data_IF_628977481791
#
_entry.id   IF_628977481791
#
_cell.length_a   1.000
_cell.length_b   1.000
_cell.length_c   1.000
_cell.angle_alpha   90.00
_cell.angle_beta   90.00
_cell.angle_gamma   90.00
#
_symmetry.space_group_name_H-M   'P 1'
#
loop_
_entity.id
_entity.type
_entity.pdbx_description
1 polymer ?
#
# COMPACT_ATOMS: atom_id res chain seq x y z
N UNK A 1 -12.43 21.15 24.02
CA UNK A 1 -12.75 19.45 24.41
C UNK A 1 -13.43 18.61 23.63
N UNK A 2 -12.70 17.58 22.83
CA UNK A 2 -13.16 16.94 21.75
C UNK A 2 -13.95 15.57 22.66
N UNK A 3 -15.16 15.03 21.91
CA UNK A 3 -16.14 13.90 21.62
C UNK A 3 -15.43 13.02 20.75
N UNK A 4 -15.20 11.66 21.55
CA UNK A 4 -15.36 10.21 20.40
C UNK A 4 -17.06 9.58 20.77
N UNK A 5 -17.54 9.97 19.46
CA UNK A 5 -18.82 9.09 19.48
C UNK A 5 -18.44 7.52 18.16
N UNK A 6 -19.33 6.65 18.90
CA UNK A 6 -19.14 5.35 18.24
C UNK A 6 -21.24 4.80 18.11
N UNK A 7 -20.79 4.84 16.43
CA UNK A 7 -22.41 5.11 15.82
C UNK A 7 -22.18 3.16 15.35
N UNK A 8 -23.79 2.72 15.83
CA UNK A 8 -24.19 1.04 15.28
C UNK A 8 -24.43 1.74 13.83
N UNK A 9 -24.56 0.94 12.65
CA UNK A 9 -25.11 0.94 11.13
C UNK A 9 -25.70 -0.78 11.26
N UNK A 10 -26.67 -0.15 9.90
CA UNK A 10 -27.29 -1.57 9.36
C UNK A 10 -26.37 -2.60 8.58
N UNK A 11 -26.68 -3.80 8.84
CA UNK A 11 -25.82 -4.81 8.19
C UNK A 11 -24.36 -5.34 9.40
N UNK A 12 -24.36 -4.74 10.75
CA UNK A 12 -23.45 -4.92 11.54
C UNK A 12 -21.88 -3.87 11.61
N UNK A 13 -21.95 -2.87 10.73
CA UNK A 13 -21.28 -1.83 10.60
C UNK A 13 -21.09 -0.93 12.07
N UNK A 14 -19.86 -0.29 11.86
CA UNK A 14 -19.40 0.39 13.26
C UNK A 14 -18.80 1.74 12.48
N UNK A 15 -19.09 3.00 12.76
CA UNK A 15 -18.20 4.53 12.44
C UNK A 15 -17.99 5.13 13.87
N UNK A 16 -16.95 5.21 13.79
CA UNK A 16 -16.09 6.07 15.10
C UNK A 16 -15.94 7.30 14.39
N UNK A 17 -16.21 8.37 15.36
CA UNK A 17 -15.89 9.80 14.92
C UNK A 17 -16.01 10.38 15.73
N UNK A 18 -15.01 11.95 15.63
CA UNK A 18 -14.54 12.69 16.61
C UNK A 18 -15.45 13.87 16.21
N UNK A 19 -15.61 14.80 17.40
CA UNK A 19 -16.75 15.88 17.17
C UNK A 19 -16.28 17.13 18.44
N UNK A 20 -16.25 18.13 18.24
CA UNK A 20 -16.57 19.02 19.10
C UNK A 20 -17.79 19.24 19.76
N UNK A 21 -18.82 18.97 19.06
CA UNK A 21 -20.35 19.25 18.91
C UNK A 21 -21.12 18.22 18.91
N UNK A 22 -21.42 17.10 19.76
CA UNK A 22 -21.89 15.98 19.30
C UNK A 22 -23.78 16.07 19.17
N UNK A 23 -24.47 16.99 19.49
CA UNK A 23 -25.63 16.95 19.23
C UNK A 23 -25.72 17.09 18.08
N UNK A 24 -25.69 18.30 16.83
CA UNK A 24 -25.05 18.64 15.61
C UNK A 24 -24.65 17.70 14.82
N UNK A 25 -23.35 16.87 15.55
CA UNK A 25 -23.00 15.79 14.83
C UNK A 25 -23.54 14.75 14.44
N UNK A 26 -24.24 14.55 15.24
CA UNK A 26 -25.31 12.91 15.34
C UNK A 26 -26.31 13.35 14.65
N UNK A 27 -27.33 14.64 14.92
CA UNK A 27 -28.30 14.97 14.17
C UNK A 27 -27.89 14.95 12.73
N UNK A 28 -27.05 15.23 12.17
CA UNK A 28 -26.42 14.98 10.70
C UNK A 28 -26.29 13.97 10.00
N UNK A 29 -25.49 12.85 11.04
CA UNK A 29 -25.75 11.35 10.57
C UNK A 29 -27.11 10.85 10.07
N UNK A 30 -27.99 11.10 11.37
CA UNK A 30 -29.49 11.02 10.89
C UNK A 30 -30.06 11.27 9.86
N UNK A 31 -29.58 12.72 9.62
CA UNK A 31 -30.21 13.58 8.54
C UNK A 31 -29.33 13.13 7.37
N UNK A 32 -28.60 11.95 6.86
CA UNK A 32 -28.01 11.67 6.19
C UNK A 32 -27.28 12.79 5.35
N UNK A 33 -26.18 13.69 6.31
CA UNK A 33 -25.30 14.48 5.77
C UNK A 33 -23.72 14.01 6.69
N UNK A 34 -23.79 12.43 6.40
CA UNK A 34 -22.87 12.18 7.13
C UNK A 34 -21.61 11.69 6.09
N UNK A 35 -20.51 11.22 7.36
CA UNK A 35 -19.51 10.45 6.15
C UNK A 35 -20.05 9.41 5.08
N UNK A 36 -19.10 9.11 4.22
CA UNK A 36 -19.55 8.39 2.68
C UNK A 36 -19.79 6.92 3.02
N UNK A 37 -19.46 6.21 4.28
CA UNK A 37 -19.97 5.20 5.44
C UNK A 37 -20.79 5.24 5.51
N UNK A 38 -21.18 6.35 6.67
CA UNK A 38 -22.69 6.54 6.99
C UNK A 38 -24.07 6.60 6.19
N UNK A 39 -23.57 7.20 4.60
CA UNK A 39 -24.57 6.88 3.85
C UNK A 39 -24.84 6.34 3.37
N UNK A 40 -23.86 4.90 3.21
CA UNK A 40 -24.32 3.58 2.27
C UNK A 40 -24.52 2.59 3.55
N UNK A 41 -24.06 2.41 4.97
CA UNK A 41 -24.76 2.02 5.94
C UNK A 41 -25.59 2.67 6.57
N UNK A 42 -27.13 2.88 7.66
CA UNK A 42 -27.67 4.23 7.52
C UNK A 42 -27.40 3.62 9.20
N UNK A 43 -26.99 4.67 9.97
CA UNK A 43 -26.89 4.83 11.76
C UNK A 43 -27.97 4.29 12.28
N UNK A 44 -28.38 3.21 13.13
CA UNK A 44 -29.49 2.59 13.86
C UNK A 44 -29.28 3.57 15.05
N UNK A 45 -28.07 3.82 15.70
CA UNK A 45 -28.08 3.88 17.13
C UNK A 45 -26.72 4.77 18.09
N UNK A 46 -26.28 5.19 18.32
CA UNK A 46 -25.58 5.53 19.52
C UNK A 46 -24.85 4.44 20.19
N UNK A 47 -23.31 4.03 20.49
CA UNK A 47 -23.20 3.27 21.27
C UNK A 47 -22.15 3.48 22.04
N UNK A 48 -21.52 4.23 22.07
CA UNK A 48 -21.00 5.32 22.77
C UNK A 48 -20.57 6.81 22.20
N UNK A 49 -20.22 7.53 23.61
CA UNK A 49 -19.68 8.55 23.80
C UNK A 49 -19.08 8.99 24.57
N UNK A 50 -17.74 9.01 24.24
CA UNK A 50 -16.09 9.51 25.30
C UNK A 50 -16.68 10.85 25.10
N UNK A 51 -16.63 11.70 26.14
CA UNK A 51 -16.21 13.08 26.63
C UNK A 51 -14.98 12.71 26.94
N UNK A 52 -14.06 14.32 27.02
CA UNK A 52 -12.49 14.34 26.85
C UNK A 52 -11.77 13.32 26.50
N UNK A 53 -11.55 13.05 25.09
CA UNK A 53 -11.01 12.53 24.38
C UNK A 53 -9.79 13.82 23.95
N UNK A 54 -8.59 13.18 23.28
CA UNK A 54 -7.45 13.64 22.30
C UNK A 54 -7.75 13.43 20.83
N UNK A 55 -7.08 13.76 20.09
CA UNK A 55 -6.81 13.40 18.46
C UNK A 55 -6.42 11.97 17.94
N UNK A 56 -5.38 11.52 18.61
CA UNK A 56 -5.29 9.94 18.78
C UNK A 56 -6.40 8.79 19.26
N UNK A 57 -7.24 8.79 20.04
CA UNK A 57 -8.18 8.61 20.89
C UNK A 57 -8.96 8.08 19.49
N UNK A 58 -9.93 8.31 18.80
CA UNK A 58 -10.33 7.99 17.42
C UNK A 58 -10.01 7.31 16.78
N UNK A 59 -8.47 7.28 16.18
CA UNK A 59 -7.84 6.01 15.53
C UNK A 59 -7.61 4.57 16.39
N UNK A 60 -7.48 5.06 18.14
CA UNK A 60 -7.00 3.69 19.05
C UNK A 60 -8.58 3.16 18.89
N UNK A 61 -9.64 4.10 19.22
CA UNK A 61 -11.09 3.09 19.58
C UNK A 61 -11.56 2.61 17.96
N UNK A 62 -11.05 2.97 16.69
CA UNK A 62 -11.17 2.41 15.73
C UNK A 62 -10.77 0.96 15.35
N UNK A 63 -9.55 0.89 16.27
CA UNK A 63 -8.47 -0.06 15.89
C UNK A 63 -9.34 -1.16 17.06
N UNK A 64 -9.94 -0.97 18.26
CA UNK A 64 -10.32 -1.65 19.05
C UNK A 64 -11.62 -2.30 18.81
N UNK A 65 -12.29 -1.68 17.97
CA UNK A 65 -13.46 -1.74 17.23
C UNK A 65 -12.96 -2.57 16.09
N UNK A 66 -12.13 -2.78 15.26
CA UNK A 66 -11.82 -3.65 14.07
C UNK A 66 -11.51 -5.03 14.62
N UNK A 67 -9.99 -4.88 15.61
CA UNK A 67 -10.18 -6.15 16.44
C UNK A 67 -11.31 -6.57 17.11
N UNK A 68 -12.27 -6.31 17.39
CA UNK A 68 -13.73 -7.04 18.10
C UNK A 68 -14.47 -7.24 17.12
N UNK A 69 -15.08 -6.45 15.89
CA UNK A 69 -16.04 -6.89 14.97
C UNK A 69 -15.28 -6.85 13.50
N UNK A 70 -14.00 -6.86 13.42
CA UNK A 70 -13.32 -7.43 11.89
C UNK A 70 -12.93 -6.32 11.18
N UNK A 71 -11.81 -6.26 10.44
CA UNK A 71 -11.47 -4.79 9.63
C UNK A 71 -12.28 -3.65 8.65
N UNK A 72 -13.17 -5.15 8.04
CA UNK A 72 -13.78 -4.83 7.30
C UNK A 72 -15.49 -3.89 7.49
N UNK A 73 -15.12 -4.29 8.84
CA UNK A 73 -16.89 -3.88 9.50
C UNK A 73 -17.01 -2.62 10.33
N UNK A 74 -15.85 -1.61 10.13
CA UNK A 74 -15.37 -0.67 10.98
C UNK A 74 -14.80 0.34 10.50
N UNK A 75 -15.03 1.42 10.21
CA UNK A 75 -14.45 2.79 9.54
C UNK A 75 -14.11 4.02 10.55
N UNK A 76 -13.20 4.56 10.70
CA UNK A 76 -13.01 6.29 11.27
C UNK A 76 -11.92 6.86 11.66
N UNK A 77 -11.54 7.85 11.71
CA UNK A 77 -10.23 8.14 11.90
C UNK A 77 -9.60 8.28 10.42
N UNK A 78 -8.40 7.61 10.29
CA UNK A 78 -7.18 7.74 9.41
C UNK A 78 -8.01 6.60 8.00
N UNK A 79 -8.71 5.26 8.77
CA UNK A 79 -9.34 4.59 8.10
C UNK A 79 -10.87 4.55 7.45
N UNK A 80 -11.50 5.68 7.01
CA UNK A 80 -12.65 6.22 6.45
C UNK A 80 -12.79 5.57 5.02
N UNK A 81 -11.81 5.11 4.36
CA UNK A 81 -12.33 5.10 3.11
C UNK A 81 -13.15 3.91 2.78
N UNK A 82 -13.91 3.56 2.12
CA UNK A 82 -15.02 2.38 1.54
C UNK A 82 -14.39 1.69 1.43
N UNK A 83 -13.43 1.50 0.59
CA UNK A 83 -12.21 0.19 0.18
C UNK A 83 -11.01 0.77 1.01
N UNK A 84 -10.58 -0.06 1.50
CA UNK A 84 -9.31 0.18 2.60
C UNK A 84 -8.21 -1.01 1.26
N UNK A 85 -7.04 -0.01 1.27
CA UNK A 85 -5.97 -0.96 0.15
C UNK A 85 -5.23 -2.23 0.94
N UNK A 86 -4.76 -3.30 -0.10
CA UNK A 86 -4.85 -4.55 0.63
C UNK A 86 -3.50 -4.19 1.74
N UNK A 87 -2.21 -3.43 1.49
CA UNK A 87 -1.63 -3.16 2.36
C UNK A 87 -2.12 -2.96 3.94
N UNK A 88 -2.32 -1.87 3.71
CA UNK A 88 -3.33 -1.04 5.11
C UNK A 88 -3.86 -2.26 6.04
N UNK A 89 -4.59 -2.99 5.42
CA UNK A 89 -5.47 -4.30 5.69
C UNK A 89 -4.25 -5.50 6.48
N UNK A 90 -3.33 -5.33 5.84
CA UNK A 90 -2.17 -5.94 5.99
C UNK A 90 -1.29 -5.26 7.37
N UNK A 91 -1.13 -4.15 7.40
CA UNK A 91 -0.28 -3.89 8.51
C UNK A 91 -1.16 -3.83 9.48
N UNK A 92 -2.73 -3.61 9.45
CA UNK A 92 -3.81 -3.32 10.24
C UNK A 92 -3.62 -5.19 11.45
N UNK A 93 -3.69 -6.03 10.38
CA UNK A 93 -3.79 -7.36 10.71
C UNK A 93 -2.00 -7.78 11.60
N UNK A 94 -0.68 -7.23 11.05
CA UNK A 94 0.23 -7.13 11.83
C UNK A 94 -0.32 -6.58 12.95
N UNK A 95 -0.26 -5.08 13.17
CA UNK A 95 -0.78 -4.32 14.53
C UNK A 95 -1.93 -5.43 15.59
N UNK A 96 -2.78 -6.09 14.69
CA UNK A 96 -3.72 -6.56 16.05
C UNK A 96 -2.82 -7.83 16.09
N UNK A 97 -1.60 -8.84 15.49
CA UNK A 97 -1.15 -9.92 15.76
C UNK A 97 -0.37 -9.52 16.68
N UNK A 98 0.54 -8.45 16.72
CA UNK A 98 1.45 -7.97 17.89
C UNK A 98 0.76 -7.79 19.27
N UNK A 99 -0.60 -7.09 19.13
CA UNK A 99 -1.40 -6.71 20.46
C UNK A 99 -2.03 -8.05 20.98
N UNK A 100 -2.23 -8.88 20.15
CA UNK A 100 -2.62 -10.51 20.67
C UNK A 100 -1.27 -11.56 21.09
N UNK A 101 -0.25 -11.53 20.91
CA UNK A 101 0.89 -11.39 21.32
C UNK A 101 0.85 -13.31 20.13
N UNK A 102 0.58 -12.94 18.97
CA UNK A 102 0.28 -13.77 17.99
C UNK A 102 1.76 -13.54 16.89
N UNK A 103 2.12 -15.01 16.11
CA UNK A 103 3.25 -14.56 15.23
C UNK A 103 2.41 -13.72 13.94
N UNK A 104 3.26 -12.82 13.52
CA UNK A 104 2.90 -12.08 12.55
C UNK A 104 2.96 -12.60 11.16
N UNK A 105 3.52 -14.03 11.05
CA UNK A 105 3.35 -14.49 9.91
C UNK A 105 2.33 -15.33 9.62
N UNK A 106 2.01 -16.70 10.68
CA UNK A 106 1.27 -17.97 10.97
C UNK A 106 -0.17 -17.24 11.27
N UNK A 107 -0.32 -16.37 12.39
CA UNK A 107 -1.49 -15.90 13.43
C UNK A 107 -1.34 -16.91 14.29
N UNK A 108 -0.68 -18.05 14.76
CA UNK A 108 -0.45 -18.81 15.77
C UNK A 108 -0.15 -18.24 17.00
N UNK A 109 0.04 -18.88 18.26
CA UNK A 109 1.05 -17.83 19.54
C UNK A 109 1.95 -18.79 19.68
N UNK A 110 2.60 -18.47 20.87
CA UNK A 110 3.49 -19.16 21.09
C UNK A 110 5.24 -19.47 20.48
N UNK A 111 5.04 -18.48 19.74
CA UNK A 111 6.33 -18.13 18.84
C UNK A 111 6.17 -16.84 18.22
N UNK A 112 7.53 -16.13 18.23
CA UNK A 112 7.77 -14.86 17.30
C UNK A 112 8.03 -15.14 15.57
N UNK A 113 7.78 -13.98 14.63
CA UNK A 113 7.80 -14.63 13.34
C UNK A 113 8.98 -15.19 12.93
N UNK A 114 10.30 -14.65 13.40
CA UNK A 114 11.67 -15.21 13.55
C UNK A 114 11.73 -16.75 13.65
N UNK A 115 10.93 -17.36 14.37
CA UNK A 115 10.60 -18.57 15.10
C UNK A 115 9.84 -19.31 14.15
N UNK A 116 8.95 -18.60 13.29
CA UNK A 116 7.82 -19.35 12.33
C UNK A 116 8.65 -20.70 11.72
N UNK A 117 7.47 -21.53 11.32
CA UNK A 117 8.06 -22.50 10.72
C UNK A 117 6.81 -22.87 9.38
N UNK A 118 6.20 -21.83 9.25
CA UNK A 118 5.34 -21.69 8.15
C UNK A 118 5.59 -20.13 7.73
N UNK A 119 7.43 -20.39 7.11
CA UNK A 119 7.77 -19.70 6.07
C UNK A 119 6.90 -19.87 4.67
N UNK A 120 5.73 -19.18 4.67
CA UNK A 120 5.08 -18.68 3.31
C UNK A 120 5.57 -17.55 2.99
N UNK A 121 6.97 -17.36 2.39
CA UNK A 121 7.48 -16.09 1.71
C UNK A 121 6.51 -15.77 1.05
N UNK A 122 6.12 -14.27 1.49
CA UNK A 122 4.65 -13.55 0.56
C UNK A 122 5.65 -13.17 -0.81
N UNK A 123 5.52 -14.26 -1.68
CA UNK A 123 5.60 -13.34 -3.01
C UNK A 123 4.45 -12.52 -2.68
N UNK A 124 5.33 -10.98 -3.15
CA UNK A 124 4.69 -9.76 -3.52
C UNK A 124 3.80 -10.16 -4.81
N UNK A 125 2.08 -9.89 -4.56
CA UNK A 125 1.44 -10.35 -5.52
C UNK A 125 1.59 -8.64 -5.62
N UNK A 126 2.16 -8.06 -6.85
CA UNK A 126 1.58 -6.78 -7.13
C UNK A 126 0.22 -7.04 -8.10
N UNK A 127 -0.45 -6.35 -7.51
CA UNK A 127 -1.44 -6.75 -8.02
C UNK A 127 -2.16 -5.79 -9.43
N UNK A 128 -1.12 -6.01 -10.07
CA UNK A 128 -0.77 -5.65 -11.69
C UNK A 128 -0.95 -6.57 -12.42
N UNK A 129 -2.04 -7.18 -13.09
CA UNK A 129 -2.49 -8.03 -14.30
C UNK A 129 -1.58 -7.46 -15.15
N UNK A 130 -0.27 -7.54 -15.29
CA UNK A 130 0.62 -7.24 -16.41
C UNK A 130 0.27 -8.25 -18.00
N UNK A 131 -0.20 -7.53 -19.02
CA UNK A 131 -0.58 -7.97 -20.00
C UNK A 131 1.16 -8.15 -20.41
N UNK A 132 1.94 -9.30 -20.88
CA UNK A 132 2.95 -9.49 -21.05
C UNK A 132 3.02 -8.96 -22.78
N UNK A 133 3.28 -7.77 -23.37
CA UNK A 133 3.51 -7.64 -24.37
C UNK A 133 5.29 -7.98 -25.26
N UNK A 134 4.97 -9.00 -26.08
CA UNK A 134 6.19 -9.09 -26.81
C UNK A 134 6.38 -8.58 -27.68
N UNK A 135 7.82 -8.08 -27.91
CA UNK A 135 8.30 -7.06 -28.96
C UNK A 135 9.37 -7.65 -29.99
N UNK A 136 9.07 -7.25 -31.31
CA UNK A 136 9.67 -7.99 -31.76
C UNK A 136 11.31 -7.00 -32.06
N UNK A 137 12.19 -7.60 -31.62
CA UNK A 137 13.80 -6.70 -31.79
C UNK A 137 13.71 -5.87 -33.07
N UNK A 138 13.65 -6.76 -33.91
CA UNK A 138 13.85 -6.39 -35.30
C UNK A 138 13.01 -5.42 -36.20
N UNK A 139 11.58 -5.15 -35.48
CA UNK A 139 11.19 -3.39 -36.19
C UNK A 139 10.09 -3.12 -34.90
N UNK A 140 10.43 -3.33 -33.58
CA UNK A 140 9.39 -2.70 -32.24
C UNK A 140 7.99 -3.04 -32.63
N UNK A 141 7.91 -4.10 -33.67
CA UNK A 141 6.23 -4.65 -33.25
C UNK A 141 5.61 -5.32 -32.08
N UNK A 142 5.03 -4.84 -31.26
CA UNK A 142 4.18 -5.35 -30.69
C UNK A 142 3.17 -6.55 -30.50
N UNK A 143 2.90 -7.60 -29.88
CA UNK A 143 2.14 -8.40 -30.04
C UNK A 143 1.72 -8.90 -28.55
N UNK A 144 0.71 -9.46 -28.30
CA UNK A 144 -0.45 -10.09 -27.23
C UNK A 144 -0.09 -11.19 -27.32
N UNK A 145 0.37 -11.82 -27.96
CA UNK A 145 0.81 -13.24 -27.64
C UNK A 145 2.05 -13.57 -28.31
N UNK A 146 3.63 -14.45 -27.42
CA UNK A 146 4.64 -15.17 -28.23
C UNK A 146 4.87 -15.53 -29.35
N UNK A 147 4.18 -16.98 -29.63
CA UNK A 147 3.64 -17.19 -30.85
C UNK A 147 3.72 -16.64 -32.04
N UNK A 148 2.82 -15.54 -31.45
CA UNK A 148 2.49 -14.52 -33.04
C UNK A 148 4.09 -13.71 -33.49
N UNK A 149 4.97 -13.14 -31.95
CA UNK A 149 5.82 -12.64 -32.02
C UNK A 149 6.75 -13.47 -33.48
N UNK A 150 7.12 -14.98 -32.42
CA UNK A 150 7.94 -15.52 -32.89
C UNK A 150 8.00 -16.18 -34.60
N UNK A 151 6.61 -16.02 -35.25
CA UNK A 151 5.86 -16.23 -36.27
C UNK A 151 6.34 -15.06 -37.11
N UNK A 152 6.06 -13.75 -36.30
CA UNK A 152 6.24 -12.59 -37.14
C UNK A 152 8.17 -12.44 -37.57
N UNK A 153 9.10 -12.21 -36.74
CA UNK A 153 10.30 -12.97 -36.75
C UNK A 153 10.74 -13.33 -37.97
N UNK A 154 10.39 -14.86 -37.76
CA UNK A 154 10.93 -15.72 -39.34
C UNK A 154 10.63 -15.29 -40.19
N UNK A 155 9.56 -13.86 -40.65
CA UNK A 155 9.46 -13.15 -41.87
C UNK A 155 9.83 -11.84 -41.26
N UNK A 156 10.64 -11.34 -40.50
CA UNK A 156 10.56 -9.88 -40.60
C UNK A 156 11.83 -9.47 -41.53
N UNK A 157 11.66 -8.18 -42.49
CA UNK A 157 12.55 -8.01 -43.22
C UNK A 157 13.33 -6.62 -42.67
N UNK A 158 13.19 -6.81 -41.54
CA UNK A 158 13.79 -5.21 -40.89
C UNK A 158 14.96 -4.98 -40.95
N UNK A 159 16.01 -5.10 -41.82
CA UNK A 159 17.22 -4.80 -41.95
C UNK A 159 17.52 -3.12 -41.69
N UNK A 160 17.44 -2.91 -40.42
CA UNK A 160 18.07 -1.72 -39.84
C UNK A 160 18.20 -1.80 -38.49
N UNK A 161 19.48 -2.48 -37.86
CA UNK A 161 20.01 -1.63 -36.47
C UNK A 161 20.26 -0.26 -36.06
N UNK A 162 19.80 0.05 -35.02
CA UNK A 162 19.90 1.64 -34.62
C UNK A 162 18.26 2.39 -34.80
N UNK A 163 17.44 2.64 -33.68
CA UNK A 163 18.23 3.81 -32.54
C UNK A 163 17.23 3.57 -31.56
N UNK A 164 17.39 3.97 -29.87
CA UNK A 164 16.16 4.46 -29.37
C UNK A 164 16.20 5.69 -29.60
N UNK A 165 15.39 6.59 -30.12
CA UNK A 165 15.19 8.06 -29.98
C UNK A 165 13.28 7.59 -29.56
N UNK A 166 13.06 8.11 -28.17
CA UNK A 166 12.00 8.88 -27.86
C UNK A 166 12.08 10.15 -27.77
N UNK A 167 11.48 10.59 -28.90
CA UNK A 167 10.85 12.03 -28.53
C UNK A 167 9.74 12.20 -28.63
N UNK A 168 9.27 13.02 -27.55
CA UNK A 168 8.71 13.57 -26.96
C UNK A 168 7.06 13.40 -27.11
N UNK A 169 5.52 13.23 -27.10
CA UNK A 169 4.40 14.25 -27.01
C UNK A 169 4.02 14.94 -25.63
N UNK A 170 4.17 16.34 -25.72
CA UNK A 170 3.52 16.42 -24.39
C UNK A 170 1.74 16.64 -24.95
N UNK A 171 1.47 15.88 -23.15
CA UNK A 171 0.04 16.75 -22.79
C UNK A 171 0.32 17.42 -21.35
N UNK A 172 -0.20 18.55 -21.24
CA UNK A 172 -0.17 19.26 -20.48
C UNK A 172 -0.77 18.63 -18.89
N UNK A 173 0.70 18.64 -17.87
CA UNK A 173 -0.74 18.83 -16.77
C UNK A 173 0.77 19.25 -15.54
N UNK A 174 1.29 20.25 -15.29
CA UNK A 174 2.14 20.78 -14.29
C UNK A 174 2.00 20.44 -13.07
N UNK A 175 2.93 19.18 -12.47
CA UNK A 175 3.16 19.33 -10.74
C UNK A 175 4.48 18.46 -10.84
N UNK A 176 5.97 19.25 -10.58
CA UNK A 176 6.89 18.72 -10.11
C UNK A 176 6.67 17.55 -8.81
N UNK A 177 7.56 16.37 -9.24
CA UNK A 177 8.31 16.08 -7.97
C UNK A 177 8.92 14.73 -8.78
N UNK A 178 10.15 14.68 -9.11
CA UNK A 178 11.49 13.72 -9.73
C UNK A 178 11.66 12.99 -8.85
N UNK A 179 11.08 11.92 -8.34
CA UNK A 179 11.67 10.72 -7.76
C UNK A 179 12.53 9.61 -8.72
N UNK A 180 13.67 9.63 -8.51
CA UNK A 180 14.76 9.02 -9.07
C UNK A 180 14.38 7.25 -8.55
N UNK A 181 13.98 6.10 -9.63
CA UNK A 181 13.88 4.84 -9.42
C UNK A 181 15.26 4.25 -9.18
N UNK A 182 15.72 4.51 -7.82
CA UNK A 182 17.27 3.71 -8.07
C UNK A 182 16.73 2.17 -7.31
N UNK A 183 16.52 1.48 -8.39
CA UNK A 183 17.32 -0.52 -8.14
C UNK A 183 18.23 -0.45 -6.85
N UNK A 184 17.36 -0.92 -5.76
CA UNK A 184 18.20 -1.15 -4.19
C UNK A 184 18.65 -2.45 -4.22
N UNK A 185 19.55 -2.44 -5.25
CA UNK A 185 20.48 -3.57 -5.27
C UNK A 185 21.46 -3.29 -4.20
N UNK A 186 21.84 -4.08 -3.12
CA UNK A 186 22.38 -3.96 -1.81
C UNK A 186 23.98 -3.94 -2.04
N UNK A 187 24.32 -2.41 -2.92
CA UNK A 187 25.45 -2.14 -3.19
C UNK A 187 26.21 -1.33 -2.26
N UNK A 188 27.74 -1.69 -2.07
CA UNK A 188 28.35 -0.11 -1.09
C UNK A 188 28.21 0.85 -1.92
N UNK A 189 27.27 2.11 -0.93
CA UNK A 189 27.34 3.32 -1.23
C UNK A 189 28.22 4.37 -1.60
N UNK A 190 29.52 3.83 -1.06
CA UNK A 190 30.91 4.25 -1.23
C UNK A 190 31.72 3.65 -2.86
N UNK A 191 31.44 2.29 -3.13
CA UNK A 191 32.75 2.09 -4.11
C UNK A 191 31.41 1.27 -5.48
N UNK A 192 30.19 1.12 -5.14
CA UNK A 192 29.04 0.18 -5.79
C UNK A 192 29.33 -0.71 -6.20
N UNK A 193 29.96 -1.70 -5.59
CA UNK A 193 30.29 -3.22 -5.20
C UNK A 193 29.56 -3.47 -4.18
N UNK A 194 28.78 -4.57 -4.24
CA UNK A 194 28.26 -5.31 -3.49
C UNK A 194 29.21 -6.54 -2.28
N UNK A 195 28.44 -7.08 -1.52
CA UNK A 195 29.02 -8.10 -0.52
C UNK A 195 30.00 -7.33 0.67
N UNK A 196 29.31 -5.41 0.98
CA UNK A 196 29.77 -5.10 1.75
C UNK A 196 29.43 -3.86 2.69
N UNK A 197 29.55 -3.60 4.05
CA UNK A 197 29.26 -2.07 4.02
C UNK A 197 29.83 -1.07 3.80
N UNK A 198 29.69 0.34 3.39
CA UNK A 198 30.20 1.82 3.65
C UNK A 198 31.36 1.49 4.43
N UNK A 199 30.94 1.66 5.53
CA UNK A 199 31.66 1.30 6.92
C UNK A 199 33.37 -0.03 6.76
N UNK A 200 33.11 -0.35 5.70
CA UNK A 200 33.98 -1.67 5.91
C UNK A 200 34.82 -1.86 4.00
N UNK A 201 34.58 -0.24 3.38
CA UNK A 201 34.61 -0.25 2.38
C UNK A 201 36.19 -0.11 1.72
N UNK A 202 37.24 -1.12 1.24
CA UNK A 202 38.50 -0.67 1.20
C UNK A 202 38.84 -0.49 -0.25
N UNK A 203 37.80 0.28 -1.04
CA UNK A 203 38.13 0.56 -2.65
C UNK A 203 38.75 1.88 -2.89
N UNK A 204 39.77 2.18 -3.19
CA UNK A 204 40.20 3.04 -3.72
C UNK A 204 39.71 3.81 -4.88
N UNK A 205 38.75 3.34 -6.00
CA UNK A 205 38.09 2.99 -6.89
C UNK A 205 36.44 2.72 -7.05
N UNK A 206 35.29 3.94 -7.59
CA UNK A 206 34.31 3.52 -8.11
C UNK A 206 33.97 2.27 -8.85
N UNK A 207 32.70 1.05 -9.02
CA UNK A 207 32.45 1.06 -10.60
C UNK A 207 32.30 1.74 -11.93
N UNK A 208 32.54 2.87 -11.50
CA UNK A 208 31.71 3.67 -12.90
C UNK A 208 33.71 4.36 -13.23
N UNK A 209 34.43 3.88 -12.14
CA UNK A 209 36.10 4.45 -12.56
C UNK A 209 36.88 5.29 -11.88
N UNK A 210 36.03 6.31 -11.08
CA UNK A 210 36.84 6.99 -10.61
C UNK A 210 37.56 7.08 -9.09
N UNK A 211 37.95 7.68 -8.90
CA UNK A 211 39.10 7.33 -7.22
C UNK A 211 38.21 8.19 -6.47
N UNK A 212 38.26 7.46 -5.39
CA UNK A 212 37.59 7.36 -3.85
C UNK A 212 38.63 7.90 -2.95
N UNK A 213 37.41 9.28 -2.43
CA UNK A 213 38.21 10.20 -1.48
C UNK A 213 38.31 9.64 0.16
#
# INVERSE_FOLDING_TARGET
>A
MVFIYTLQLEGGKYYIGKTNNPQFRLESHFNSNGSEWTKLYKPIRILELKPNCDDYDEDKITRQYMDKYGINNVRGGSFVSIKLQKHTIDTLKQMRNGTNDKCFVCEKVGHFAKDCQEDECWETDSDEEYELMWVCECCGKEFTEEKKCENHEKYCNSTNKKQNIYESKEDDDEDDDEDDEDDDEDCCFRCGREGHYASSCYASKHIKGYYLK
#
